data_IF_811415298422
#
_entry.id   IF_811415298422
#
_cell.length_a   1.000
_cell.length_b   1.000
_cell.length_c   1.000
_cell.angle_alpha   90.00
_cell.angle_beta   90.00
_cell.angle_gamma   90.00
#
_symmetry.space_group_name_H-M   'P 1'
#
loop_
_entity.id
_entity.type
_entity.pdbx_description
1 polymer ?
#
# COMPACT_ATOMS: atom_id res chain seq x y z
N UNK A 1 -2.50 -0.53 -7.60
CA UNK A 1 -2.84 -0.87 -6.11
C UNK A 1 -2.55 -1.91 -5.65
N UNK A 2 -2.95 -3.35 -6.31
CA UNK A 2 -1.82 -4.67 -5.55
C UNK A 2 -0.73 -4.62 -5.54
N UNK A 3 0.12 -4.30 -6.33
CA UNK A 3 1.42 -3.84 -5.63
C UNK A 3 1.72 -3.33 -4.11
N UNK A 4 0.97 -2.04 -3.62
CA UNK A 4 0.91 -1.24 -2.40
C UNK A 4 -0.17 -2.35 -1.46
N UNK A 5 -0.54 -3.23 -2.20
CA UNK A 5 -1.46 -3.96 -1.03
C UNK A 5 -0.01 -5.75 -0.61
N UNK A 6 0.42 -6.04 -1.54
CA UNK A 6 1.41 -6.74 -1.26
C UNK A 6 2.89 -6.12 -0.47
N UNK A 7 2.88 -5.07 -1.20
CA UNK A 7 4.06 -4.56 -0.34
C UNK A 7 4.20 -4.17 1.27
N UNK A 8 2.53 -3.96 1.58
CA UNK A 8 2.51 -3.38 2.75
C UNK A 8 2.11 -4.81 4.16
N UNK A 9 2.05 -6.25 3.55
CA UNK A 9 2.09 -7.21 3.90
C UNK A 9 3.77 -7.60 3.90
N UNK A 10 4.64 -7.57 3.16
CA UNK A 10 5.94 -7.55 3.07
C UNK A 10 6.44 -6.94 4.11
N UNK A 11 6.35 -5.52 4.39
CA UNK A 11 6.75 -4.57 5.15
C UNK A 11 6.53 -5.07 6.33
N UNK A 12 5.39 -4.93 7.07
CA UNK A 12 4.79 -5.39 8.39
C UNK A 12 5.56 -6.30 8.56
N UNK A 13 5.33 -7.54 7.51
CA UNK A 13 5.76 -8.71 7.97
C UNK A 13 7.41 -9.01 8.12
N UNK A 14 8.11 -8.51 7.74
CA UNK A 14 9.27 -7.74 7.91
C UNK A 14 9.64 -7.24 9.52
N UNK A 15 8.64 -5.92 9.42
CA UNK A 15 8.77 -5.62 10.84
C UNK A 15 8.51 -6.69 12.30
N UNK A 16 8.12 -7.47 11.99
CA UNK A 16 7.50 -8.42 12.46
C UNK A 16 8.30 -9.93 12.83
N UNK A 17 9.48 -9.66 12.47
CA UNK A 17 10.45 -10.79 12.60
C UNK A 17 10.27 -11.94 11.23
N UNK A 18 9.19 -11.76 10.32
CA UNK A 18 9.24 -12.50 9.06
C UNK A 18 10.16 -12.59 8.33
N UNK A 19 10.23 -13.63 7.51
CA UNK A 19 11.18 -13.54 6.53
C UNK A 19 10.28 -13.45 5.04
N UNK A 20 10.64 -11.78 4.58
CA UNK A 20 9.87 -11.90 2.91
C UNK A 20 10.92 -12.60 1.67
N UNK A 21 10.39 -13.60 1.29
CA UNK A 21 10.66 -14.25 0.20
C UNK A 21 10.60 -14.28 -1.10
N UNK A 22 9.45 -12.93 -1.53
CA UNK A 22 9.08 -12.38 -2.72
C UNK A 22 8.03 -12.37 -2.72
N UNK A 23 7.37 -11.40 -3.94
CA UNK A 23 6.20 -11.63 -4.47
C UNK A 23 5.72 -11.56 -6.13
N UNK A 24 4.36 -11.70 -6.23
CA UNK A 24 4.64 -11.53 -7.39
C UNK A 24 3.10 -11.35 -7.83
N UNK A 25 2.92 -10.21 -8.89
CA UNK A 25 1.69 -9.61 -9.84
C UNK A 25 1.48 -10.69 -10.95
N UNK A 26 0.06 -11.17 -11.01
CA UNK A 26 -0.34 -11.92 -12.11
C UNK A 26 -1.02 -11.23 -12.90
N UNK A 27 -1.57 -11.53 -14.64
CA UNK A 27 -2.20 -10.60 -15.38
C UNK A 27 -3.58 -10.29 -14.74
N UNK A 28 -4.24 -11.02 -14.30
CA UNK A 28 -5.44 -10.47 -13.52
C UNK A 28 -5.78 -9.50 -12.78
N UNK A 29 -4.47 -8.75 -12.27
CA UNK A 29 -4.33 -7.99 -11.51
C UNK A 29 -4.28 -8.56 -9.83
N UNK A 30 -4.44 -9.79 -9.71
CA UNK A 30 -4.05 -10.46 -8.34
C UNK A 30 -2.95 -10.66 -8.04
N UNK A 31 -2.47 -10.41 -6.81
CA UNK A 31 -0.92 -10.12 -5.79
C UNK A 31 -1.00 -11.16 -4.97
N UNK A 32 0.50 -11.79 -5.01
CA UNK A 32 0.47 -12.41 -3.49
C UNK A 32 1.99 -12.40 -2.94
N UNK A 33 2.58 -11.72 -1.76
CA UNK A 33 3.28 -11.62 -1.09
C UNK A 33 3.24 -12.62 -0.11
N UNK A 34 4.68 -13.60 -0.19
CA UNK A 34 5.19 -14.89 0.70
C UNK A 34 6.30 -14.13 1.52
N UNK A 35 5.39 -14.35 2.90
CA UNK A 35 6.08 -14.26 4.47
C UNK A 35 6.31 -15.51 5.27
N UNK A 36 7.45 -15.87 5.25
CA UNK A 36 8.44 -17.23 6.50
C UNK A 36 8.05 -16.73 7.83
N UNK A 37 7.52 -17.22 8.68
CA UNK A 37 7.63 -17.56 9.93
C UNK A 37 6.53 -18.10 10.72
N UNK A 38 6.37 -17.96 11.94
CA UNK A 38 5.30 -18.98 12.69
C UNK A 38 3.93 -18.60 12.07
N UNK A 39 3.39 -20.01 12.71
CA UNK A 39 2.05 -19.64 11.44
C UNK A 39 0.86 -19.38 12.26
N UNK A 40 1.08 -18.56 13.67
CA UNK A 40 0.13 -18.81 15.02
C UNK A 40 0.84 -16.59 15.49
N UNK A 41 0.25 -16.58 15.96
CA UNK A 41 1.19 -15.22 16.89
C UNK A 41 0.60 -14.07 16.43
N UNK A 42 1.21 -12.80 17.17
CA UNK A 42 0.77 -11.41 16.33
C UNK A 42 1.06 -10.84 15.39
N UNK A 43 2.45 -11.71 15.18
CA UNK A 43 3.34 -11.15 13.39
C UNK A 43 2.46 -12.01 12.07
N UNK A 44 1.63 -12.72 12.72
CA UNK A 44 0.98 -13.13 11.54
C UNK A 44 -0.13 -11.97 11.57
N UNK A 45 -1.07 -12.00 12.52
CA UNK A 45 -2.25 -11.42 12.35
C UNK A 45 -1.58 -9.77 12.04
N UNK A 46 -0.88 -8.91 12.38
CA UNK A 46 -0.57 -7.35 11.81
C UNK A 46 0.00 -8.04 10.29
N UNK A 47 0.88 -8.73 10.19
CA UNK A 47 0.98 -9.15 8.24
C UNK A 47 -0.26 -8.91 7.68
N UNK A 48 -0.83 -9.77 7.93
CA UNK A 48 -2.16 -9.92 7.05
C UNK A 48 -3.34 -8.81 7.45
N UNK A 49 -3.29 -7.89 8.73
CA UNK A 49 -3.89 -6.74 8.06
C UNK A 49 -3.43 -5.65 7.49
N UNK A 50 -2.02 -6.00 7.38
CA UNK A 50 -1.60 -4.65 6.78
C UNK A 50 -2.46 -4.63 5.43
N UNK A 51 -2.41 -5.10 4.52
CA UNK A 51 -2.70 -5.78 3.20
C UNK A 51 -3.80 -4.04 2.72
N UNK A 52 -5.01 -4.31 2.91
CA UNK A 52 -6.06 -3.72 2.82
C UNK A 52 -5.83 -2.13 3.29
N UNK A 53 -5.50 -1.62 4.30
CA UNK A 53 -5.20 -0.45 4.89
C UNK A 53 -3.63 0.31 3.88
N UNK A 54 -2.61 -0.68 3.69
CA UNK A 54 -1.89 0.23 3.21
C UNK A 54 -2.12 0.82 1.65
N UNK A 55 -2.20 0.90 0.91
CA UNK A 55 -2.49 1.87 -0.45
C UNK A 55 -3.36 2.84 0.12
N UNK A 56 -4.29 3.36 1.13
CA UNK A 56 -4.87 4.24 1.63
C UNK A 56 -3.73 5.12 2.64
N UNK A 57 -3.20 4.25 3.24
CA UNK A 57 -2.24 5.30 3.94
C UNK A 57 -0.91 5.91 3.13
N UNK A 58 -0.69 4.70 2.44
CA UNK A 58 0.54 5.65 1.17
C UNK A 58 0.00 6.74 0.49
N UNK A 59 -1.28 6.68 0.04
CA UNK A 59 -1.52 7.17 -1.00
C UNK A 59 -1.95 8.74 0.50
N UNK A 60 -2.27 8.45 1.62
CA UNK A 60 -2.41 9.99 2.05
C UNK A 60 -1.07 10.40 2.70
N UNK A 61 -0.20 9.36 2.72
CA UNK A 61 1.11 10.02 3.04
C UNK A 61 1.83 10.88 1.86
N UNK A 62 1.78 10.30 0.66
CA UNK A 62 2.01 11.26 -0.41
C UNK A 62 1.50 12.26 -0.51
N UNK A 63 0.23 12.48 -0.12
CA UNK A 63 -0.63 14.09 -0.50
C UNK A 63 -0.49 14.69 0.62
N UNK A 64 0.24 14.43 2.05
CA UNK A 64 0.82 15.12 2.85
C UNK A 64 1.84 15.73 2.44
N UNK A 65 2.91 14.59 2.00
CA UNK A 65 4.53 15.11 1.76
C UNK A 65 4.59 16.06 0.68
N UNK A 66 3.50 15.84 -0.21
CA UNK A 66 3.25 16.80 -1.64
C UNK A 66 3.19 17.84 -1.37
N UNK A 67 2.60 18.38 -0.49
CA UNK A 67 1.56 19.08 -0.14
C UNK A 67 2.57 20.29 1.04
N UNK A 68 2.98 19.54 1.68
CA UNK A 68 4.73 20.31 2.94
C UNK A 68 6.03 20.54 1.67
N UNK A 69 6.21 20.26 0.57
CA UNK A 69 7.31 20.45 -0.06
C UNK A 69 8.00 19.41 -0.14
N UNK A 70 7.64 18.08 0.44
CA UNK A 70 8.71 16.86 0.65
C UNK A 70 8.80 16.09 -0.48
N UNK A 71 8.26 16.59 -2.01
CA UNK A 71 7.80 16.00 -3.15
C UNK A 71 9.28 14.93 -3.52
N UNK A 72 10.57 15.76 -3.53
CA UNK A 72 12.14 15.04 -3.73
C UNK A 72 12.09 13.93 -2.90
N UNK A 73 12.55 13.90 -1.29
CA UNK A 73 12.42 13.29 -0.57
C UNK A 73 11.20 11.77 -0.70
N UNK A 74 9.97 12.50 -0.95
CA UNK A 74 9.40 11.15 -1.03
C UNK A 74 9.49 10.58 -2.62
N UNK A 75 9.61 10.62 -3.28
CA UNK A 75 10.37 10.80 -5.03
C UNK A 75 11.24 9.06 -4.28
N UNK A 76 12.56 10.22 -3.73
CA UNK A 76 13.41 9.24 -3.57
C UNK A 76 13.25 8.17 -2.36
N UNK A 77 12.56 8.29 -1.56
CA UNK A 77 11.87 7.09 -0.30
C UNK A 77 11.36 6.04 -1.53
N UNK A 78 10.47 6.12 -2.34
CA UNK A 78 9.70 5.47 -3.21
C UNK A 78 10.21 4.78 -4.14
N UNK A 79 11.68 5.56 -4.99
CA UNK A 79 12.91 4.71 -5.66
C UNK A 79 13.35 3.47 -5.31
N UNK A 80 14.02 4.12 -4.30
CA UNK A 80 14.92 3.02 -3.16
C UNK A 80 13.96 2.01 -2.85
N UNK A 81 12.43 2.32 -2.26
CA UNK A 81 11.95 1.11 -1.77
C UNK A 81 11.50 0.25 -3.13
N UNK A 82 10.99 0.93 -3.97
CA UNK A 82 10.78 0.28 -5.19
C UNK A 82 11.96 -0.87 -5.68
N UNK A 83 13.32 -0.01 -6.04
CA UNK A 83 14.75 -0.91 -6.48
C UNK A 83 14.54 -1.79 -5.46
N UNK A 84 14.58 -2.01 -3.42
CA UNK A 84 14.49 -3.12 -2.80
C UNK A 84 13.72 -3.84 -2.83
N UNK A 85 12.15 -3.52 -3.41
CA UNK A 85 11.33 -4.50 -3.93
C UNK A 85 11.56 -5.48 -5.24
N UNK A 86 12.09 -4.34 -6.37
CA UNK A 86 12.84 -5.49 -7.42
C UNK A 86 13.89 -6.98 -6.87
N UNK A 87 14.63 -6.78 -5.70
CA UNK A 87 15.17 -8.00 -5.67
C UNK A 87 14.46 -9.07 -4.90
N UNK A 88 12.87 -8.59 -4.89
CA UNK A 88 12.41 -9.66 -4.06
C UNK A 88 11.72 -10.33 -5.42
N UNK A 89 11.36 -9.89 -6.38
CA UNK A 89 10.42 -10.21 -7.33
C UNK A 89 10.59 -11.33 -8.15
N UNK A 90 9.67 -12.43 -8.57
CA UNK A 90 9.26 -13.58 -8.91
C UNK A 90 8.26 -13.61 -10.07
N UNK A 91 8.15 -12.85 -10.85
CA UNK A 91 7.53 -12.92 -12.41
C UNK A 91 8.24 -12.01 -12.99
N UNK A 92 8.25 -11.96 -14.36
CA UNK A 92 8.61 -11.39 -15.44
C UNK A 92 8.22 -9.87 -15.52
N UNK A 93 6.50 -10.40 -15.45
CA UNK A 93 5.06 -9.06 -15.17
C UNK A 93 5.47 -8.45 -14.52
N UNK A 94 5.84 -9.04 -12.95
CA UNK A 94 5.92 -8.07 -11.56
C UNK A 94 7.07 -7.54 -11.84
N UNK A 95 7.92 -7.91 -12.41
CA UNK A 95 9.67 -7.13 -12.78
C UNK A 95 9.22 -5.66 -13.60
N UNK A 96 8.82 -6.21 -14.20
CA UNK A 96 7.95 -4.96 -15.53
C UNK A 96 7.69 -3.98 -15.21
N UNK A 97 6.57 -4.35 -14.01
CA UNK A 97 5.71 -3.46 -13.48
C UNK A 97 6.06 -2.45 -12.59
N UNK A 98 7.39 -3.24 -11.90
CA UNK A 98 8.48 -2.29 -10.59
C UNK A 98 9.21 -1.99 -11.33
N UNK A 99 10.21 -2.21 -12.84
CA UNK A 99 10.66 -1.27 -13.53
C UNK A 99 10.11 0.29 -13.91
N UNK A 100 9.08 0.20 -14.48
CA UNK A 100 8.15 0.96 -15.09
C UNK A 100 7.96 2.19 -14.14
N UNK A 101 7.82 1.50 -12.79
CA UNK A 101 7.24 2.15 -11.60
C UNK A 101 8.72 2.90 -11.16
N UNK A 102 9.71 2.98 -11.22
CA UNK A 102 11.08 2.76 -10.91
C UNK A 102 11.23 3.83 -11.63
N UNK A 103 11.52 3.43 -13.35
CA UNK A 103 11.29 4.37 -14.29
C UNK A 103 10.34 5.56 -14.15
N UNK A 104 9.53 5.63 -13.93
CA UNK A 104 8.42 7.18 -13.93
C UNK A 104 8.76 7.42 -13.17
N UNK A 105 9.07 6.89 -11.14
CA UNK A 105 9.30 7.74 -10.57
C UNK A 105 10.94 8.64 -10.53
N UNK A 106 11.84 7.86 -10.89
CA UNK A 106 12.90 8.52 -10.95
C UNK A 106 13.12 9.60 -12.15
N UNK A 107 12.24 9.23 -13.19
CA UNK A 107 12.25 10.15 -14.07
C UNK A 107 11.88 11.60 -13.86
N UNK A 108 10.62 11.47 -13.38
CA UNK A 108 9.84 12.39 -12.36
C UNK A 108 10.67 13.13 -11.17
N UNK A 109 11.87 12.31 -10.79
CA UNK A 109 12.51 13.14 -9.75
C UNK A 109 13.85 13.84 -10.54
N UNK A 110 13.58 13.23 -11.93
CA UNK A 110 15.11 14.11 -12.33
C UNK A 110 14.42 15.11 -13.04
N UNK A 111 13.65 14.96 -13.66
CA UNK A 111 13.76 16.24 -14.62
C UNK A 111 12.12 17.15 -14.38
N UNK A 112 11.30 16.67 -12.86
CA UNK A 112 10.16 17.57 -13.18
C UNK A 112 10.60 18.74 -11.95
N UNK A 113 9.87 19.34 -12.37
CA UNK A 113 9.91 20.85 -11.39
C UNK A 113 9.01 20.41 -10.44
N UNK A 114 9.13 21.15 -8.96
CA UNK A 114 8.58 20.52 -7.43
C UNK A 114 7.74 20.69 -7.95
N UNK A 115 6.61 21.73 -8.76
CA UNK A 115 5.28 21.44 -8.80
C UNK A 115 4.57 20.49 -9.81
N UNK A 116 5.32 19.98 -11.01
CA UNK A 116 4.89 19.00 -10.97
C UNK A 116 5.14 17.40 -10.35
N UNK A 117 6.03 17.38 -9.28
CA UNK A 117 6.27 16.44 -8.60
C UNK A 117 5.55 16.82 -7.44
N UNK A 118 4.80 17.69 -7.27
CA UNK A 118 3.77 17.44 -6.12
C UNK A 118 2.41 17.08 -7.09
N UNK A 119 2.03 17.94 -7.51
CA UNK A 119 0.52 17.35 -8.48
C UNK A 119 0.84 15.77 -8.79
N UNK A 120 1.66 15.38 -9.36
CA UNK A 120 1.81 13.71 -9.78
C UNK A 120 1.55 12.83 -8.32
N UNK A 121 2.22 13.14 -7.38
CA UNK A 121 1.96 12.87 -6.16
C UNK A 121 1.01 12.76 -5.28
N UNK A 122 0.36 13.73 -5.68
CA UNK A 122 -0.92 14.27 -5.05
C UNK A 122 -2.05 13.14 -6.05
N UNK A 123 -1.79 12.91 -7.59
CA UNK A 123 -2.55 12.63 -8.55
C UNK A 123 -2.40 10.47 -8.31
N UNK A 124 -1.01 10.18 -7.96
CA UNK A 124 -1.18 8.79 -7.35
C UNK A 124 -1.74 8.41 -5.74
N UNK A 125 -1.57 9.66 -4.68
CA UNK A 125 -2.33 9.27 -3.86
C UNK A 125 -3.29 9.45 -3.58
N UNK A 126 -4.55 10.20 -4.38
CA UNK A 126 -5.55 10.07 -5.01
C UNK A 126 -6.40 8.58 -5.42
N UNK A 127 -5.89 8.38 -6.47
CA UNK A 127 -5.55 6.93 -7.21
C UNK A 127 -5.61 5.96 -6.25
N UNK A 128 -4.51 6.09 -5.63
CA UNK A 128 -4.33 4.78 -4.10
C UNK A 128 -5.52 4.93 -3.29
N UNK A 129 -5.88 6.08 -2.61
CA UNK A 129 -7.04 6.19 -1.59
C UNK A 129 -8.34 5.58 -2.04
N UNK A 130 -8.72 6.41 -3.76
CA UNK A 130 -9.43 5.47 -4.07
C UNK A 130 -10.16 4.01 -4.42
N UNK A 131 -8.68 3.58 -4.77
CA UNK A 131 -8.53 2.04 -5.63
C UNK A 131 -8.14 1.44 -3.93
N UNK A 132 -8.07 2.02 -2.91
CA UNK A 132 -8.09 0.87 -1.62
C UNK A 132 -9.55 0.82 -1.00
N UNK A 133 -10.81 1.87 -1.63
CA UNK A 133 -11.75 1.99 -1.03
C UNK A 133 -12.86 1.42 -2.15
N UNK A 134 -12.17 0.91 -3.30
CA UNK A 134 -12.93 0.30 -4.12
C UNK A 134 -12.52 -0.72 -3.98
N UNK A 135 -11.29 -1.72 -3.44
CA UNK A 135 -10.94 -2.99 -3.68
C UNK A 135 -11.36 -3.57 -2.39
N UNK A 136 -11.79 -2.47 -1.26
CA UNK A 136 -12.16 -3.24 -0.19
C UNK A 136 -13.48 -3.67 -0.23
N UNK A 137 -14.83 -2.38 -1.15
CA UNK A 137 -15.78 -2.24 -1.48
C UNK A 137 -16.05 -4.07 -2.31
N UNK A 138 -15.41 -4.05 -3.07
CA UNK A 138 -15.51 -5.53 -3.71
C UNK A 138 -15.17 -6.61 -3.06
N UNK A 139 -14.49 -6.44 -2.13
CA UNK A 139 -14.40 -7.95 -1.46
C UNK A 139 -15.31 -8.40 -0.44
N UNK A 140 -16.40 -7.20 0.31
CA UNK A 140 -17.59 -7.58 1.04
C UNK A 140 -18.58 -8.49 0.51
N UNK A 141 -18.83 -8.23 -0.91
CA UNK A 141 -19.83 -9.58 -1.16
C UNK A 141 -19.20 -10.85 -1.08
N UNK A 142 -18.13 -11.16 -0.77
CA UNK A 142 -17.50 -12.20 -0.81
C UNK A 142 -16.04 -12.33 0.20
N UNK A 143 -16.70 -12.65 1.28
CA UNK A 143 -15.73 -12.81 1.99
C UNK A 143 -15.36 -14.31 2.32
N UNK A 144 -14.02 -14.21 1.33
CA UNK A 144 -13.57 -15.73 1.60
C UNK A 144 -13.20 -16.15 2.48
N UNK A 145 -12.28 -17.68 2.56
CA UNK A 145 -11.78 -18.26 3.78
C UNK A 145 -10.21 -17.92 3.22
N UNK A 146 -10.10 -17.34 2.01
CA UNK A 146 -8.45 -17.23 2.05
C UNK A 146 -8.27 -15.65 1.63
N UNK A 147 -9.24 -15.29 1.98
CA UNK A 147 -9.16 -13.27 2.11
C UNK A 147 -8.52 -12.88 3.24
N UNK A 148 -7.58 -11.57 3.37
CA UNK A 148 -7.08 -11.17 4.65
C UNK A 148 -8.14 -11.32 5.84
N UNK A 149 -9.78 -10.78 5.52
CA UNK A 149 -10.30 -10.75 6.52
C UNK A 149 -10.89 -11.71 7.09
N UNK A 150 -10.59 -13.05 6.41
CA UNK A 150 -11.22 -14.90 6.50
C UNK A 150 -10.22 -15.49 7.25
N UNK A 151 -8.90 -15.21 6.83
CA UNK A 151 -7.32 -15.67 7.48
C UNK A 151 -7.43 -14.93 8.71
N UNK A 152 -7.51 -13.87 9.30
CA UNK A 152 -7.53 -12.86 10.33
C UNK A 152 -8.48 -13.38 11.59
N UNK A 153 -9.89 -13.99 10.92
CA UNK A 153 -10.62 -14.37 11.67
C UNK A 153 -10.55 -15.73 12.22
N UNK A 154 -9.88 -16.73 11.67
CA UNK A 154 -9.56 -17.87 11.74
C UNK A 154 -8.14 -18.20 13.00
N UNK A 155 -7.23 -16.85 12.54
CA UNK A 155 -6.15 -16.65 13.33
C UNK A 155 -6.13 -16.01 14.91
N UNK A 156 -7.85 -15.54 15.45
CA UNK A 156 -8.07 -14.92 16.13
C UNK A 156 -9.64 -14.60 16.56
N UNK A 157 -10.50 -15.63 15.91
CA UNK A 157 -11.87 -15.92 16.33
C UNK A 157 -12.67 -14.70 16.23
N UNK A 158 -12.19 -13.60 15.92
CA UNK A 158 -12.64 -12.15 15.75
C UNK A 158 -13.46 -12.32 14.40
N UNK A 159 -14.78 -12.18 14.25
CA UNK A 159 -15.43 -12.40 13.25
C UNK A 159 -14.70 -11.25 12.48
N UNK A 160 -15.10 -12.18 10.46
CA UNK A 160 -14.19 -11.19 9.71
C UNK A 160 -14.98 -10.14 9.68
N UNK A 161 -15.86 -9.45 9.42
CA UNK A 161 -16.89 -8.20 10.03
C UNK A 161 -15.88 -7.61 10.53
N UNK A 162 -15.56 -7.56 11.60
CA UNK A 162 -14.82 -6.84 12.44
C UNK A 162 -13.57 -6.55 11.52
N UNK A 163 -12.88 -7.10 11.30
CA UNK A 163 -11.80 -6.82 10.87
C UNK A 163 -12.14 -5.83 9.39
N UNK A 164 -13.24 -6.26 8.62
CA UNK A 164 -13.36 -5.12 7.73
C UNK A 164 -14.02 -3.76 8.27
N UNK A 165 -14.93 -3.83 9.09
CA UNK A 165 -14.99 -2.63 10.26
C UNK A 165 -13.29 -2.02 10.50
N UNK A 166 -12.05 -2.39 10.75
CA UNK A 166 -11.18 -1.92 11.20
C UNK A 166 -10.67 -1.58 9.66
N UNK A 167 -10.52 -1.94 8.84
CA UNK A 167 -10.05 -2.02 7.16
C UNK A 167 -10.75 -0.17 7.13
N UNK A 168 -12.42 -0.16 7.50
CA UNK A 168 -12.86 0.87 7.01
C UNK A 168 -12.42 1.95 7.64
N UNK A 169 -12.40 2.25 9.04
CA UNK A 169 -12.01 2.73 9.99
C UNK A 169 -10.54 3.83 9.59
N UNK A 170 -9.76 2.87 9.02
CA UNK A 170 -7.82 3.37 8.75
C UNK A 170 -8.27 4.03 7.59
N UNK A 171 -9.18 3.27 6.59
CA UNK A 171 -9.39 4.24 5.22
C UNK A 171 -10.11 5.27 5.35
N UNK A 172 -11.23 5.82 6.21
CA UNK A 172 -11.68 7.11 6.77
C UNK A 172 -10.70 7.87 7.35
N UNK A 173 -10.15 7.61 8.00
CA UNK A 173 -8.91 8.15 9.08
C UNK A 173 -7.89 8.64 7.65
N UNK A 174 -7.77 7.96 7.23
CA UNK A 174 -6.51 8.61 6.15
C UNK A 174 -7.15 9.64 5.17
N UNK A 175 -8.65 9.26 4.48
CA UNK A 175 -9.40 9.97 4.20
C UNK A 175 -9.50 11.39 4.80
N UNK A 176 -9.69 11.45 6.29
CA UNK A 176 -10.01 12.90 6.97
C UNK A 176 -8.44 13.94 6.86
N UNK A 177 -7.54 12.83 7.09
CA UNK A 177 -6.13 13.70 6.47
C UNK A 177 -5.92 14.23 5.26
N UNK A 178 -6.25 13.32 4.61
CA UNK A 178 -6.19 14.41 2.91
C UNK A 178 -7.27 15.52 2.90
N UNK A 179 -8.27 15.18 3.30
CA UNK A 179 -9.24 16.60 3.36
C UNK A 179 -9.09 17.64 4.37
N UNK A 180 -8.41 17.13 5.13
CA UNK A 180 -7.83 18.43 6.13
C UNK A 180 -6.76 19.15 5.42
N UNK A 181 -5.77 18.22 4.85
CA UNK A 181 -4.79 18.72 3.77
C UNK A 181 -4.91 19.66 3.15
N UNK A 182 -6.32 19.18 2.10
CA UNK A 182 -6.32 19.94 1.30
C UNK A 182 -6.92 20.95 0.91
N UNK A 183 -8.17 20.81 1.96
CA UNK A 183 -9.35 22.20 2.51
C UNK A 183 -8.79 22.87 2.90
N UNK A 184 -7.30 23.15 4.22
CA UNK A 184 -6.84 24.27 4.77
C UNK A 184 -5.77 24.65 3.67
N UNK A 185 -5.80 26.26 3.91
CA UNK A 185 -4.90 26.79 2.81
C UNK A 185 -3.49 26.76 3.36
N UNK A 186 -3.03 26.42 2.78
CA UNK A 186 -1.49 26.52 2.95
C UNK A 186 -0.72 27.63 2.77
N UNK A 187 -0.63 27.99 4.81
CA UNK A 187 -0.08 29.16 4.88
C UNK A 187 -0.78 30.65 4.45
N UNK A 188 -1.00 31.39 5.36
CA UNK A 188 -1.52 32.44 5.56
C UNK A 188 -0.14 33.15 6.82
#
# INVERSE_FOLDING_TARGET
>A
MTLVHELGHALVGMLCGRRFTGFVLRSDMSGHAVTVGPAHGAGVIATTRAGYPAPGIVGAGLIWLATHGWSAPALTALVVGLLAALTRVRSALTGLVVLAAVAGAASLWWWGEDTLQAWLLVGVGVLLLVGARRHLGSMLPRIEIGSDPGVLARATGVPAALWVVSFVVVLAAATRVVVTVLLVPMGA
#
